data_IF_705065596232
#
_entry.id   IF_705065596232
#
_cell.length_a   1.000
_cell.length_b   1.000
_cell.length_c   1.000
_cell.angle_alpha   90.00
_cell.angle_beta   90.00
_cell.angle_gamma   90.00
#
_symmetry.space_group_name_H-M   'P 1'
#
loop_
_entity.id
_entity.type
_entity.pdbx_description
1 polymer ?
#
# COMPACT_ATOMS: atom_id res chain seq x y z
N UNK A 1 -17.97 -6.79 0.80
CA UNK A 1 -17.60 -7.78 -0.73
C UNK A 1 -17.71 -7.15 -1.42
N UNK A 2 -18.73 -6.38 -2.17
CA UNK A 2 -18.91 -5.83 -3.22
C UNK A 2 -18.80 -3.79 -3.22
N UNK A 3 -18.48 -3.77 -2.02
CA UNK A 3 -18.33 -2.02 -1.80
C UNK A 3 -16.61 -2.03 -1.44
N UNK A 4 -15.92 -3.05 -1.44
CA UNK A 4 -14.77 -2.26 -1.42
C UNK A 4 -14.23 -3.20 -2.87
N UNK A 5 -14.77 -3.18 -3.57
CA UNK A 5 -14.68 -3.32 -5.14
C UNK A 5 -14.17 -2.49 -5.97
N UNK A 6 -12.71 -1.87 -5.97
CA UNK A 6 -12.38 -0.54 -6.55
C UNK A 6 -12.88 -0.38 -7.48
N UNK A 7 -12.62 1.20 -8.28
CA UNK A 7 -13.72 1.31 -9.49
C UNK A 7 -12.23 0.32 -10.35
N UNK A 8 -11.31 -0.15 -11.15
CA UNK A 8 -10.17 -0.71 -11.23
C UNK A 8 -11.57 -2.20 -11.55
N UNK A 9 -12.46 -2.77 -10.69
CA UNK A 9 -13.09 -4.01 -10.65
C UNK A 9 -14.39 -3.90 -11.58
N UNK A 10 -15.23 -2.55 -11.52
CA UNK A 10 -15.93 -1.73 -12.25
C UNK A 10 -15.69 -1.66 -13.64
N UNK A 11 -14.35 -1.19 -13.63
CA UNK A 11 -13.88 -1.00 -14.81
C UNK A 11 -13.69 -2.38 -15.99
N UNK A 12 -12.64 -3.13 -15.57
CA UNK A 12 -12.69 -4.36 -15.80
C UNK A 12 -14.26 -5.05 -16.40
N UNK A 13 -15.27 -4.88 -15.16
CA UNK A 13 -16.41 -6.18 -15.13
C UNK A 13 -17.25 -4.98 -16.22
N UNK A 14 -17.05 -3.97 -16.89
CA UNK A 14 -17.97 -3.59 -17.80
C UNK A 14 -17.33 -3.67 -18.86
N UNK A 15 -15.68 -3.65 -18.83
CA UNK A 15 -15.27 -3.85 -20.61
C UNK A 15 -15.58 -5.15 -20.48
N UNK A 16 -16.01 -6.51 -19.99
CA UNK A 16 -15.88 -7.92 -20.09
C UNK A 16 -17.19 -7.86 -20.48
N UNK A 17 -18.07 -7.09 -20.00
CA UNK A 17 -19.56 -7.33 -20.12
C UNK A 17 -19.57 -6.74 -21.81
N UNK A 18 -18.75 -5.98 -21.84
CA UNK A 18 -19.20 -5.09 -23.40
C UNK A 18 -18.31 -5.99 -24.28
N UNK A 19 -17.54 -6.87 -23.81
CA UNK A 19 -16.89 -7.77 -24.75
C UNK A 19 -17.07 -9.38 -25.80
N UNK A 20 -18.63 -9.59 -24.26
CA UNK A 20 -19.33 -10.72 -24.02
C UNK A 20 -18.57 -11.82 -23.97
N UNK A 21 -17.16 -11.34 -22.99
CA UNK A 21 -16.26 -12.46 -23.03
C UNK A 21 -16.97 -13.59 -21.46
N UNK A 22 -16.21 -14.57 -21.16
CA UNK A 22 -16.72 -15.15 -20.30
C UNK A 22 -15.67 -14.68 -19.23
N UNK A 23 -17.27 -14.70 -17.61
CA UNK A 23 -16.95 -13.71 -16.76
C UNK A 23 -16.25 -14.53 -15.70
N UNK A 24 -14.72 -14.66 -16.09
CA UNK A 24 -13.73 -15.31 -14.72
C UNK A 24 -13.61 -15.07 -13.46
N UNK A 25 -14.65 -14.29 -12.59
CA UNK A 25 -14.68 -13.97 -11.32
C UNK A 25 -13.55 -14.95 -10.62
N UNK A 26 -13.38 -15.91 -10.62
CA UNK A 26 -11.77 -16.64 -9.96
C UNK A 26 -10.53 -15.14 -9.76
N UNK A 27 -10.23 -14.81 -11.33
CA UNK A 27 -9.07 -14.00 -11.66
C UNK A 27 -9.40 -12.71 -11.34
N UNK A 28 -10.61 -12.07 -11.26
CA UNK A 28 -10.90 -10.98 -10.91
C UNK A 28 -10.54 -11.16 -9.32
N UNK A 29 -11.12 -11.95 -8.56
CA UNK A 29 -10.68 -12.25 -7.10
C UNK A 29 -9.11 -11.94 -6.47
N UNK A 30 -9.05 -13.00 -7.32
CA UNK A 30 -7.58 -13.37 -7.07
C UNK A 30 -6.47 -11.57 -7.40
N UNK A 31 -7.14 -10.76 -8.50
CA UNK A 31 -6.15 -9.81 -8.60
C UNK A 31 -6.65 -9.22 -7.43
N UNK A 32 -7.86 -8.66 -6.98
CA UNK A 32 -7.95 -7.60 -5.58
C UNK A 32 -7.51 -8.50 -4.47
N UNK A 33 -7.51 -9.39 -4.22
CA UNK A 33 -6.68 -9.79 -2.93
C UNK A 33 -5.64 -9.51 -2.70
N UNK A 34 -4.80 -9.82 -4.52
CA UNK A 34 -3.69 -9.49 -4.87
C UNK A 34 -3.35 -8.12 -4.15
N UNK A 35 -3.72 -7.18 -4.88
CA UNK A 35 -3.75 -5.01 -4.76
C UNK A 35 -3.93 -4.91 -3.41
N UNK A 36 -5.28 -5.62 -2.31
CA UNK A 36 -5.64 -5.79 -1.49
C UNK A 36 -4.30 -5.72 -0.18
N UNK A 37 -3.33 -7.01 -0.39
CA UNK A 37 -2.32 -7.41 -0.04
C UNK A 37 -1.20 -6.62 -0.23
N UNK A 38 -0.92 -6.03 -1.17
CA UNK A 38 -0.10 -4.96 -1.05
C UNK A 38 -0.43 -3.49 -0.91
N UNK A 39 -1.27 -2.92 -1.07
CA UNK A 39 -2.02 -2.20 0.03
C UNK A 39 -1.64 -2.46 1.73
N UNK A 40 -2.49 -3.67 1.88
CA UNK A 40 -2.02 -3.71 3.62
C UNK A 40 -0.96 -3.87 4.31
N UNK A 41 0.22 -4.45 3.17
CA UNK A 41 1.67 -4.58 3.83
C UNK A 41 2.35 -3.12 3.34
N UNK A 42 1.71 -2.61 2.36
CA UNK A 42 2.26 -1.10 2.48
C UNK A 42 2.05 -0.06 3.88
N UNK A 43 0.30 -0.31 4.09
CA UNK A 43 0.13 0.46 5.68
C UNK A 43 1.02 -0.15 6.39
N UNK A 44 1.04 -0.92 6.92
CA UNK A 44 1.95 -1.79 7.47
C UNK A 44 3.07 -1.41 7.92
N UNK A 45 3.99 -1.58 6.65
CA UNK A 45 5.56 -0.75 6.14
C UNK A 45 5.53 0.44 6.94
N UNK A 46 4.56 1.27 6.44
CA UNK A 46 4.54 2.90 6.90
C UNK A 46 3.68 3.15 8.13
N UNK A 47 3.04 2.18 8.94
CA UNK A 47 2.58 2.33 10.54
C UNK A 47 4.39 1.69 11.41
N UNK A 48 5.26 0.59 11.13
CA UNK A 48 6.46 0.52 11.67
C UNK A 48 7.42 1.64 11.55
N UNK A 49 7.59 2.49 10.59
CA UNK A 49 8.39 3.43 10.51
C UNK A 49 7.90 4.46 11.10
N UNK A 50 6.66 4.75 11.42
CA UNK A 50 6.32 5.97 12.14
C UNK A 50 6.68 5.87 13.48
N UNK A 51 6.40 4.30 14.23
CA UNK A 51 6.81 3.87 14.92
C UNK A 51 7.98 3.70 15.61
N UNK A 52 8.84 3.31 14.91
CA UNK A 52 10.24 3.59 14.64
C UNK A 52 10.98 4.76 14.73
N UNK A 53 10.05 6.04 14.10
CA UNK A 53 10.41 7.36 14.77
C UNK A 53 10.63 7.86 15.73
N UNK A 54 8.96 7.27 16.64
CA UNK A 54 8.53 7.65 17.53
C UNK A 54 9.16 6.87 18.67
N UNK A 55 9.92 6.18 18.40
CA UNK A 55 10.92 5.34 19.57
C UNK A 55 12.26 6.37 19.57
N UNK A 56 12.68 6.02 18.59
CA UNK A 56 14.01 6.86 18.10
C UNK A 56 13.74 8.66 18.83
N UNK A 57 12.96 9.34 19.15
CA UNK A 57 11.81 10.06 19.81
C UNK A 57 12.63 10.95 21.12
N UNK A 58 12.42 9.12 21.51
CA UNK A 58 13.39 9.39 23.12
C UNK A 58 14.52 9.09 23.50
N UNK A 59 15.38 9.12 22.37
CA UNK A 59 16.86 9.48 22.75
C UNK A 59 17.18 10.76 22.61
N UNK A 60 18.13 11.47 23.24
CA UNK A 60 19.25 12.53 23.02
C UNK A 60 20.05 12.61 21.61
N UNK A 61 19.48 13.65 21.69
CA UNK A 61 20.37 14.09 20.25
C UNK A 61 21.51 13.97 19.97
N UNK A 62 21.82 13.36 18.99
CA UNK A 62 23.16 12.68 18.44
C UNK A 62 22.82 12.92 17.17
N UNK A 63 24.62 12.50 16.59
CA UNK A 63 24.54 12.03 15.02
C UNK A 63 24.06 10.93 14.94
N UNK A 64 23.96 9.75 15.56
CA UNK A 64 23.34 8.85 14.77
C UNK A 64 21.88 8.53 15.23
N UNK A 65 21.24 9.86 16.27
CA UNK A 65 20.22 9.59 16.30
C UNK A 65 19.33 10.23 14.70
N UNK A 66 20.17 11.30 14.55
CA UNK A 66 19.97 12.51 13.16
C UNK A 66 19.80 11.67 12.10
N UNK A 67 20.91 10.66 11.83
CA UNK A 67 21.03 9.54 10.79
C UNK A 67 19.95 8.78 10.56
N UNK A 68 19.63 8.40 11.67
CA UNK A 68 18.73 6.96 11.59
C UNK A 68 17.43 8.12 11.88
N UNK A 69 16.96 9.49 11.88
CA UNK A 69 15.85 9.44 11.33
C UNK A 69 15.46 9.86 9.78
N UNK A 70 17.04 10.55 9.46
CA UNK A 70 17.15 10.89 7.69
C UNK A 70 16.53 9.44 7.01
N UNK A 71 17.28 8.58 7.57
CA UNK A 71 17.13 6.77 6.94
C UNK A 71 15.65 6.64 6.78
N UNK A 72 15.10 6.91 7.99
CA UNK A 72 13.21 6.29 8.71
C UNK A 72 12.24 7.57 7.41
N UNK A 73 13.07 8.47 7.18
CA UNK A 73 12.14 9.67 6.49
C UNK A 73 12.31 9.58 4.95
N UNK A 74 13.40 9.07 4.66
CA UNK A 74 13.50 8.43 3.51
C UNK A 74 12.42 7.46 3.04
N UNK A 75 12.80 6.28 4.08
CA UNK A 75 11.91 5.02 3.80
C UNK A 75 10.32 5.89 3.46
N UNK A 76 9.66 6.21 4.77
CA UNK A 76 8.36 6.98 4.24
C UNK A 76 8.48 7.60 3.26
N UNK A 77 9.07 7.98 2.97
CA UNK A 77 8.99 9.36 1.40
C UNK A 77 8.70 7.78 0.38
N UNK A 78 9.62 6.93 0.16
CA UNK A 78 9.90 5.76 -1.02
C UNK A 78 8.34 5.51 -0.55
N UNK A 79 8.11 4.78 0.46
CA UNK A 79 6.32 4.19 0.36
C UNK A 79 5.46 4.89 -0.11
N UNK A 80 5.72 6.13 0.71
CA UNK A 80 4.21 7.28 -0.04
C UNK A 80 4.50 7.73 -1.68
N UNK A 81 5.49 7.50 -2.60
CA UNK A 81 5.60 7.71 -3.65
C UNK A 81 4.72 6.22 -4.28
N UNK A 82 5.22 4.84 -3.56
CA UNK A 82 4.38 3.70 -3.93
C UNK A 82 3.32 3.90 -3.83
N UNK A 83 2.80 4.51 -2.72
CA UNK A 83 0.94 4.69 -2.46
C UNK A 83 0.39 5.41 -3.63
N UNK A 84 0.90 5.71 -4.65
CA UNK A 84 0.25 6.84 -5.73
C UNK A 84 0.92 6.24 -6.43
N UNK A 85 1.14 5.55 -7.12
CA UNK A 85 1.39 4.89 -8.17
C UNK A 85 0.10 3.89 -9.09
#
# INVERSE_FOLDING_TARGET
>A
LLEEAGDTQREILQKRIIQQEELDLTVLAGIAEYQGAIGRSLDYATALLREASESLSLLEESAYRQALSEMLNFLLKLLGSLQKG
#
